data_IF_794337798441
#
_entry.id   IF_794337798441
#
_cell.length_a   1.000
_cell.length_b   1.000
_cell.length_c   1.000
_cell.angle_alpha   90.00
_cell.angle_beta   90.00
_cell.angle_gamma   90.00
#
_symmetry.space_group_name_H-M   'P 1'
#
loop_
_entity.id
_entity.type
_entity.pdbx_description
1 polymer ?
#
# COMPACT_ATOMS: atom_id res chain seq x y z
N UNK A 1 -0.69 -27.51 -3.71
CA UNK A 1 0.06 -26.77 -3.90
C UNK A 1 0.30 -26.00 -3.22
N UNK A 2 1.30 -25.46 -2.91
CA UNK A 2 1.21 -24.35 -1.35
C UNK A 2 0.92 -23.15 -1.44
N UNK A 3 -0.32 -22.61 -0.90
CA UNK A 3 -0.78 -21.75 -0.38
C UNK A 3 0.07 -20.21 0.19
N UNK A 4 0.04 -19.52 -0.37
CA UNK A 4 1.31 -18.61 0.43
C UNK A 4 0.96 -17.83 1.73
N UNK A 5 2.09 -18.39 2.19
CA UNK A 5 1.92 -18.16 3.75
C UNK A 5 1.38 -16.57 4.25
N UNK A 6 0.85 -15.68 3.41
CA UNK A 6 0.10 -14.60 4.06
C UNK A 6 -1.67 -15.44 5.03
N UNK A 7 -1.56 -16.42 4.26
CA UNK A 7 -2.79 -17.13 5.40
C UNK A 7 -3.00 -17.20 6.68
N UNK A 8 -2.00 -16.15 7.27
CA UNK A 8 -2.17 -16.66 9.16
C UNK A 8 -2.61 -15.14 9.54
N UNK A 9 -3.23 -14.43 9.41
CA UNK A 9 -4.04 -13.52 9.46
C UNK A 9 -5.19 -13.91 9.71
N UNK A 10 -5.70 -14.76 10.42
CA UNK A 10 -6.73 -15.01 11.22
C UNK A 10 -6.62 -14.59 12.47
N UNK A 11 -7.11 -13.87 13.32
CA UNK A 11 -7.41 -13.37 14.25
C UNK A 11 -7.07 -11.58 14.92
N UNK A 12 -8.19 -11.33 14.22
CA UNK A 12 -8.08 -10.07 15.56
C UNK A 12 -6.99 -9.43 15.76
N UNK A 13 -6.20 -8.49 15.23
CA UNK A 13 -5.01 -8.09 15.56
C UNK A 13 -5.98 -6.55 15.97
N UNK A 14 -6.49 -5.86 17.25
CA UNK A 14 -6.47 -5.49 18.25
C UNK A 14 -5.18 -4.28 18.53
N UNK A 15 -4.52 -4.10 17.60
CA UNK A 15 -3.58 -3.14 18.21
C UNK A 15 -4.13 -1.86 17.76
N UNK A 16 -4.63 -1.05 18.49
CA UNK A 16 -4.97 0.51 17.54
C UNK A 16 -3.38 1.37 17.26
N UNK A 17 -2.92 1.31 17.81
CA UNK A 17 -1.37 1.71 17.77
C UNK A 17 -0.64 0.56 18.53
N UNK A 18 0.93 1.00 18.30
CA UNK A 18 2.28 0.63 18.63
C UNK A 18 3.17 1.97 19.00
N UNK A 19 3.56 2.24 20.40
CA UNK A 19 4.63 3.34 20.80
C UNK A 19 6.00 3.20 21.16
N UNK A 20 6.74 3.57 20.29
CA UNK A 20 8.10 3.23 21.00
C UNK A 20 8.60 5.15 21.34
N UNK A 21 9.83 4.98 22.35
CA UNK A 21 10.13 6.12 22.19
C UNK A 21 9.27 7.60 22.53
N UNK A 22 8.15 7.05 23.17
CA UNK A 22 6.81 8.20 23.26
C UNK A 22 6.26 8.74 21.53
N UNK A 23 6.43 8.03 20.82
CA UNK A 23 6.02 7.86 19.16
C UNK A 23 4.75 6.54 19.10
N UNK A 24 4.24 7.15 18.15
CA UNK A 24 3.13 5.88 17.18
C UNK A 24 3.90 5.74 16.22
N UNK A 25 4.66 4.29 15.98
CA UNK A 25 5.45 4.22 15.25
C UNK A 25 4.00 2.73 13.97
N UNK A 26 3.32 2.19 14.86
CA UNK A 26 2.16 1.68 13.60
C UNK A 26 0.89 2.04 14.73
N UNK A 27 0.10 1.99 13.28
CA UNK A 27 -1.47 2.54 13.69
C UNK A 27 -2.19 2.11 12.58
N UNK A 28 -2.99 1.30 13.13
CA UNK A 28 -4.30 0.33 13.01
C UNK A 28 -5.64 0.85 12.86
N UNK A 29 -6.64 0.97 11.69
CA UNK A 29 -7.45 2.19 11.40
C UNK A 29 -8.44 1.15 11.05
N UNK A 30 -8.28 0.23 10.29
CA UNK A 30 -9.02 -0.88 9.72
C UNK A 30 -10.47 -1.37 10.66
N UNK A 31 -11.61 -1.78 9.54
CA UNK A 31 -12.59 -1.99 9.85
C UNK A 31 -12.94 -1.41 10.94
N UNK A 32 -12.68 -0.13 11.28
CA UNK A 32 -13.68 0.86 11.92
C UNK A 32 -14.80 1.58 10.75
N UNK A 33 -15.79 1.05 11.44
CA UNK A 33 -17.05 1.90 10.43
C UNK A 33 -16.96 3.12 10.34
N UNK A 34 -16.63 4.26 8.78
CA UNK A 34 -17.22 5.62 8.88
C UNK A 34 -15.34 6.44 9.39
N UNK A 35 -14.39 5.74 9.07
CA UNK A 35 -13.23 6.31 9.37
C UNK A 35 -13.09 7.03 7.33
N UNK A 36 -13.03 7.82 7.28
CA UNK A 36 -13.01 8.72 6.25
C UNK A 36 -12.06 9.77 6.00
N UNK A 37 -11.76 10.35 7.33
CA UNK A 37 -10.78 11.46 7.76
C UNK A 37 -9.40 11.06 8.47
N UNK A 38 -8.86 10.72 7.92
CA UNK A 38 -7.18 10.40 7.84
C UNK A 38 -6.44 11.90 8.37
N UNK A 39 -6.75 13.02 8.54
CA UNK A 39 -5.98 14.20 8.33
C UNK A 39 -5.46 13.83 9.72
N UNK A 40 -5.65 13.42 10.95
CA UNK A 40 -4.96 13.53 12.00
C UNK A 40 -3.38 13.19 12.13
N UNK A 41 -3.29 11.64 11.17
CA UNK A 41 -1.95 11.42 10.72
C UNK A 41 -1.16 11.52 10.50
N UNK A 42 -1.34 12.80 9.63
CA UNK A 42 -0.66 13.79 9.54
C UNK A 42 1.01 14.08 10.34
N UNK A 43 0.65 14.31 11.81
CA UNK A 43 1.52 14.71 12.43
C UNK A 43 2.14 13.33 12.98
N UNK A 44 2.47 12.34 12.52
CA UNK A 44 2.90 11.16 13.46
C UNK A 44 3.89 10.63 12.30
N UNK A 45 4.62 11.73 11.94
CA UNK A 45 5.74 11.28 11.07
C UNK A 45 7.33 10.51 11.40
N UNK A 46 6.67 9.26 12.28
CA UNK A 46 7.63 8.18 12.85
C UNK A 46 6.46 7.38 12.54
N UNK A 47 5.35 6.93 11.72
CA UNK A 47 4.52 6.10 11.44
C UNK A 47 5.33 5.55 10.20
N UNK A 48 5.78 3.74 10.79
CA UNK A 48 6.13 2.92 10.08
C UNK A 48 5.34 1.73 9.41
N UNK A 49 4.02 1.70 10.18
CA UNK A 49 2.80 1.01 9.34
C UNK A 49 1.49 1.63 9.63
N UNK A 50 0.61 1.67 8.92
CA UNK A 50 -0.53 2.31 8.68
C UNK A 50 -1.95 0.82 7.93
N UNK A 51 -2.57 1.10 8.49
CA UNK A 51 -3.97 -0.01 8.61
C UNK A 51 -4.80 0.87 7.73
N UNK A 52 -5.50 1.12 7.29
CA UNK A 52 -6.74 1.82 6.70
C UNK A 52 -7.65 0.66 6.18
N UNK A 53 -7.53 -0.25 5.96
CA UNK A 53 -7.83 -1.44 4.96
C UNK A 53 -9.66 -1.36 5.88
N UNK A 54 -10.84 -1.59 4.62
CA UNK A 54 -11.99 -1.60 5.06
C UNK A 54 -12.65 -0.55 5.36
N UNK A 55 -12.10 0.74 5.09
CA UNK A 55 -12.80 2.13 5.40
C UNK A 55 -12.70 3.14 4.29
N UNK A 56 -13.78 4.27 4.32
CA UNK A 56 -14.44 5.02 3.64
C UNK A 56 -13.33 5.69 2.80
N UNK A 57 -12.02 6.01 3.66
CA UNK A 57 -11.00 6.67 3.09
C UNK A 57 -10.39 6.88 1.84
N UNK A 58 -10.61 7.86 1.16
CA UNK A 58 -10.11 8.17 -0.62
C UNK A 58 -9.05 9.28 -0.54
N UNK A 59 -9.10 10.00 0.23
CA UNK A 59 -8.00 10.99 0.33
C UNK A 59 -6.61 10.66 0.65
N UNK A 60 -5.62 10.56 0.45
CA UNK A 60 -4.12 10.21 0.87
C UNK A 60 -3.49 11.63 1.12
N UNK A 61 -4.00 12.64 0.59
CA UNK A 61 -3.01 14.07 1.25
C UNK A 61 -2.46 14.12 2.34
N UNK A 62 -2.80 13.37 3.65
CA UNK A 62 -2.17 13.68 4.91
C UNK A 62 -1.46 12.91 5.09
N UNK A 63 -1.03 11.64 3.90
CA UNK A 63 0.32 10.52 4.16
C UNK A 63 1.65 11.02 3.60
N UNK A 64 1.22 12.54 2.80
CA UNK A 64 2.65 12.78 2.28
C UNK A 64 4.07 13.34 2.73
N UNK A 65 3.92 13.17 4.18
CA UNK A 65 4.94 13.56 5.21
C UNK A 65 5.46 12.51 5.62
N UNK A 66 5.07 11.25 5.47
CA UNK A 66 5.35 10.18 6.55
C UNK A 66 6.39 9.62 6.35
N UNK A 67 7.70 10.14 5.77
CA UNK A 67 8.59 9.20 5.18
C UNK A 67 8.90 8.24 5.82
N UNK A 68 8.89 7.99 6.80
CA UNK A 68 9.10 6.63 7.42
C UNK A 68 8.30 5.87 7.31
N UNK A 69 7.21 5.66 6.95
CA UNK A 69 5.93 4.48 6.39
C UNK A 69 6.63 3.49 5.76
N UNK A 70 6.51 1.80 5.87
CA UNK A 70 7.46 1.11 5.48
C UNK A 70 6.12 0.26 4.92
N UNK A 71 5.46 0.02 5.56
CA UNK A 71 3.76 -0.38 5.02
C UNK A 71 2.66 0.45 5.57
N UNK A 72 1.87 -0.01 3.98
CA UNK A 72 0.39 0.66 3.69
C UNK A 72 -0.63 -0.30 3.15
N UNK A 73 -1.42 -0.10 3.86
CA UNK A 73 -2.98 -1.37 3.91
C UNK A 73 -3.77 -0.18 3.74
N UNK A 74 -4.24 -0.13 2.14
CA UNK A 74 -5.57 0.62 2.09
C UNK A 74 -6.75 -0.45 1.05
N UNK A 75 -6.26 -1.73 1.35
CA UNK A 75 -7.02 -2.61 1.00
C UNK A 75 -8.85 -2.47 0.95
N UNK A 76 -9.56 -2.72 -0.18
CA UNK A 76 -10.99 -2.46 0.50
C UNK A 76 -11.50 -0.72 0.83
N UNK A 77 -10.58 -0.23 0.02
CA UNK A 77 -10.91 1.36 0.53
C UNK A 77 -11.24 2.23 -0.98
N UNK A 78 -11.81 3.42 -0.47
CA UNK A 78 -11.84 4.49 -1.90
C UNK A 78 -10.91 5.02 -2.11
N UNK A 79 -9.80 5.01 -2.07
CA UNK A 79 -8.50 5.35 -3.18
C UNK A 79 -8.70 5.20 -4.69
N UNK A 80 -8.06 6.24 -5.14
CA UNK A 80 -8.02 6.37 -6.61
C UNK A 80 -6.31 7.16 -6.72
N UNK A 81 -6.50 7.91 -6.48
CA UNK A 81 -5.41 9.05 -6.29
C UNK A 81 -3.82 8.66 -5.87
N UNK A 82 -2.96 7.88 -6.17
CA UNK A 82 -2.06 7.76 -5.23
C UNK A 82 -0.72 8.98 -5.36
N UNK A 83 -0.67 9.68 -5.93
CA UNK A 83 0.14 11.25 -5.82
C UNK A 83 0.02 11.44 -4.84
N UNK A 84 -0.28 11.77 -3.66
CA UNK A 84 0.66 11.54 -2.24
C UNK A 84 1.58 10.68 -2.01
N UNK A 85 1.43 9.56 -2.19
CA UNK A 85 2.83 8.25 -1.77
C UNK A 85 3.97 8.57 -2.86
N UNK A 86 4.04 9.49 -3.37
CA UNK A 86 5.36 9.29 -4.67
C UNK A 86 6.35 9.83 -4.04
N UNK A 87 6.27 10.45 -2.77
CA UNK A 87 7.57 10.43 -2.04
C UNK A 87 7.86 9.78 -0.57
N UNK A 88 6.88 8.50 -0.72
CA UNK A 88 7.36 7.59 0.16
C UNK A 88 8.32 6.70 0.20
N UNK A 89 9.79 7.44 -0.15
CA UNK A 89 10.60 6.39 -0.71
C UNK A 89 11.35 4.96 0.38
N UNK A 90 10.81 5.09 1.68
CA UNK A 90 10.73 4.04 2.11
C UNK A 90 9.63 2.82 2.14
N UNK A 91 8.70 2.82 1.07
CA UNK A 91 7.12 2.16 1.35
C UNK A 91 8.06 0.50 0.64
N UNK A 92 8.13 -0.58 1.41
CA UNK A 92 8.43 -1.55 1.08
C UNK A 92 7.00 -2.50 0.76
N UNK A 93 5.85 -2.51 1.47
CA UNK A 93 4.25 -3.06 1.28
C UNK A 93 3.61 -2.29 1.44
N UNK A 94 2.51 -2.74 -0.02
CA UNK A 94 1.48 -1.84 -0.44
C UNK A 94 0.66 -2.30 -1.08
N UNK A 95 -0.82 -2.57 -0.29
CA UNK A 95 -1.79 -3.06 0.04
C UNK A 95 -2.38 -2.51 -1.23
N UNK A 96 -3.22 -2.37 -2.21
CA UNK A 96 -4.23 -1.73 -2.58
C UNK A 96 -5.38 -2.67 -3.33
N UNK A 97 -5.50 -4.32 -2.66
CA UNK A 97 -6.54 -5.04 -3.40
C UNK A 97 -8.27 -4.17 -3.07
N UNK A 98 -9.19 -4.48 -4.17
CA UNK A 98 -10.47 -4.22 -3.95
C UNK A 98 -10.23 -2.55 -4.14
N UNK A 99 -9.43 -1.78 -4.42
CA UNK A 99 -9.89 -0.18 -4.57
C UNK A 99 -10.12 0.22 -6.29
N UNK A 100 -9.95 1.77 -6.07
CA UNK A 100 -10.25 2.16 -7.45
C UNK A 100 -9.30 2.58 -8.12
N UNK A 101 -7.72 2.29 -7.82
CA UNK A 101 -6.66 2.41 -8.34
C UNK A 101 -6.72 1.92 -9.94
N UNK A 102 -5.81 2.95 -10.78
CA UNK A 102 -5.42 2.99 -12.06
C UNK A 102 -4.39 3.36 -12.86
N UNK A 103 -3.83 4.52 -12.33
CA UNK A 103 -2.51 5.00 -12.38
C UNK A 103 -1.74 4.55 -10.98
N UNK A 104 -0.76 3.95 -11.71
CA UNK A 104 0.67 3.53 -11.13
C UNK A 104 1.65 4.16 -11.23
N UNK A 105 1.46 5.65 -12.02
CA UNK A 105 2.78 6.30 -11.95
C UNK A 105 3.26 6.80 -10.86
N UNK A 106 2.37 7.35 -9.61
CA UNK A 106 3.00 8.01 -8.58
C UNK A 106 3.99 6.70 -7.69
N UNK A 107 4.06 5.45 -7.90
CA UNK A 107 5.00 4.75 -7.70
C UNK A 107 6.15 4.41 -8.32
N UNK A 108 6.79 4.90 -9.72
CA UNK A 108 7.80 4.94 -10.00
C UNK A 108 9.17 4.62 -9.54
N UNK A 109 8.78 6.21 -8.23
CA UNK A 109 9.74 6.10 -7.50
C UNK A 109 10.11 5.19 -6.37
N UNK A 110 9.18 4.66 -6.06
CA UNK A 110 9.61 3.62 -4.99
C UNK A 110 10.27 2.41 -4.70
N UNK A 111 11.71 2.95 -5.18
CA UNK A 111 12.51 2.11 -5.14
C UNK A 111 12.51 1.04 -4.14
N UNK A 112 12.11 1.41 -2.68
CA UNK A 112 12.37 0.04 -1.39
C UNK A 112 10.97 -0.89 -1.65
N UNK A 113 10.30 -0.73 -2.90
CA UNK A 113 9.14 -1.67 -2.40
C UNK A 113 9.42 -3.26 -3.11
N UNK A 114 8.93 -4.16 -1.80
CA UNK A 114 9.04 -5.42 -2.16
C UNK A 114 7.78 -5.70 -2.71
N UNK A 115 6.81 -5.72 -2.12
CA UNK A 115 5.08 -6.18 -2.07
C UNK A 115 4.11 -5.41 -2.73
N UNK A 116 3.89 -5.16 -4.03
CA UNK A 116 2.22 -5.03 -4.50
C UNK A 116 1.35 -5.74 -4.56
N UNK A 117 0.29 -5.38 -4.26
CA UNK A 117 -0.81 -6.11 -4.09
C UNK A 117 -1.90 -4.79 -4.65
N UNK A 118 -2.48 -5.62 -6.16
CA UNK A 118 -3.59 -4.70 -7.38
C UNK A 118 -4.50 -6.00 -7.81
N UNK A 119 -4.93 -6.74 -6.85
CA UNK A 119 -5.80 -7.56 -6.89
C UNK A 119 -7.32 -6.73 -7.05
N UNK A 120 -7.86 -6.90 -8.14
CA UNK A 120 -9.46 -6.44 -8.23
C UNK A 120 -9.50 -4.72 -8.28
N UNK A 121 -8.44 -4.73 -9.67
CA UNK A 121 -8.20 -2.89 -9.61
C UNK A 121 -8.28 -2.86 -10.97
N UNK A 122 -8.89 -1.55 -11.19
CA UNK A 122 -8.38 -0.51 -12.86
C UNK A 122 -7.37 -0.62 -13.55
N UNK A 123 -6.60 -0.85 -12.89
CA UNK A 123 -4.81 -0.74 -13.49
C UNK A 123 -5.14 -1.69 -14.43
N UNK A 124 -4.46 -1.07 -15.69
CA UNK A 124 -4.24 -1.82 -17.21
C UNK A 124 -2.54 -1.77 -17.63
N UNK A 125 -2.00 -0.81 -16.87
CA UNK A 125 -0.18 -0.27 -17.16
C UNK A 125 0.42 -0.49 -16.14
N UNK A 126 1.44 -1.27 -16.14
CA UNK A 126 2.43 -1.99 -15.50
C UNK A 126 3.85 -1.10 -15.73
N UNK A 127 4.09 0.00 -16.59
CA UNK A 127 5.06 0.39 -17.10
C UNK A 127 5.61 0.90 -16.08
N UNK A 128 4.74 2.02 -14.93
CA UNK A 128 5.80 2.63 -13.80
C UNK A 128 6.57 1.38 -12.94
N UNK A 129 5.82 0.45 -13.09
CA UNK A 129 6.93 -1.04 -12.26
C UNK A 129 8.31 -1.19 -12.66
N UNK A 130 8.16 -1.32 -14.11
CA UNK A 130 9.68 -1.72 -14.51
C UNK A 130 10.84 -1.29 -13.82
N UNK A 131 11.21 -0.43 -13.18
CA UNK A 131 12.59 -0.05 -12.69
C UNK A 131 12.30 -0.12 -10.71
N UNK A 132 11.42 -1.00 -10.48
CA UNK A 132 11.32 -1.40 -9.49
C UNK A 132 11.95 -2.98 -8.45
N UNK A 133 13.25 -2.39 -8.96
CA UNK A 133 14.21 -3.98 -8.71
C UNK A 133 14.06 -4.42 -7.81
N UNK A 134 13.43 -4.30 -6.37
CA UNK A 134 13.41 -5.02 -5.44
C UNK A 134 11.85 -5.54 -5.29
N UNK A 135 11.02 -5.38 -6.26
CA UNK A 135 9.73 -6.04 -6.18
C UNK A 135 10.40 -7.90 -6.00
N UNK A 136 9.50 -8.48 -4.88
CA UNK A 136 9.53 -9.77 -4.85
C UNK A 136 8.09 -10.56 -4.99
N UNK A 137 7.18 -9.65 -4.93
CA UNK A 137 5.84 -10.08 -5.20
C UNK A 137 4.70 -9.02 -5.28
N UNK A 138 4.52 -9.32 -6.88
CA UNK A 138 3.04 -8.65 -7.43
C UNK A 138 1.83 -9.29 -7.70
N UNK A 139 0.60 -8.78 -7.22
CA UNK A 139 -0.39 -9.63 -7.60
C UNK A 139 -1.38 -8.60 -8.83
N UNK A 140 -1.39 -9.30 -9.08
CA UNK A 140 -2.30 -8.62 -10.84
C UNK A 140 -3.90 -9.56 -11.45
N UNK A 141 -4.35 -10.44 -10.58
CA UNK A 141 -5.00 -11.08 -10.47
C UNK A 141 -6.47 -10.38 -10.40
N UNK A 142 -7.30 -10.25 -11.37
CA UNK A 142 -8.45 -9.70 -11.32
C UNK A 142 -8.10 -7.74 -11.85
N UNK A 143 -7.14 -7.47 -12.68
CA UNK A 143 -7.03 -6.54 -12.99
C UNK A 143 -6.76 -6.27 -14.66
N UNK A 144 -6.57 -5.30 -15.32
CA UNK A 144 -7.11 -5.07 -16.78
C UNK A 144 -6.04 -5.04 -17.29
N UNK A 145 -4.77 -5.73 -16.62
CA UNK A 145 -2.76 -6.00 -17.56
C UNK A 145 -2.88 -6.88 -18.38
N UNK A 146 -2.62 -6.53 -20.22
CA UNK A 146 -2.41 -7.35 -20.86
C UNK A 146 -0.90 -7.68 -21.45
N UNK A 147 0.31 -6.33 -20.75
CA UNK A 147 1.27 -6.30 -21.35
C UNK A 147 1.94 -6.52 -19.96
N UNK A 148 2.83 -7.45 -19.84
CA UNK A 148 3.88 -7.31 -18.89
C UNK A 148 5.33 -7.23 -19.03
N UNK A 149 5.46 -6.74 -20.61
CA UNK A 149 6.55 -6.87 -20.93
C UNK A 149 7.62 -5.96 -20.65
N UNK A 150 7.17 -4.50 -19.80
CA UNK A 150 7.67 -3.64 -18.83
C UNK A 150 8.65 -4.36 -17.52
N UNK A 151 8.06 -5.10 -17.07
CA UNK A 151 8.38 -6.37 -15.73
C UNK A 151 10.03 -6.86 -16.58
N UNK A 152 10.08 -7.13 -17.40
CA UNK A 152 10.82 -8.37 -18.07
C UNK A 152 12.21 -8.02 -16.89
N UNK A 153 12.35 -7.00 -16.55
CA UNK A 153 14.06 -6.94 -15.94
C UNK A 153 14.04 -7.08 -14.42
N UNK A 154 12.91 -7.16 -13.67
CA UNK A 154 12.74 -7.81 -12.29
C UNK A 154 13.14 -8.91 -11.87
N UNK A 155 14.72 -8.84 -12.27
CA UNK A 155 14.86 -10.22 -11.57
C UNK A 155 14.32 -11.22 -10.53
N UNK A 156 13.68 -9.69 -9.25
CA UNK A 156 13.66 -10.95 -7.97
C UNK A 156 12.02 -10.78 -8.17
N UNK A 157 11.06 -10.75 -8.85
CA UNK A 157 9.69 -10.83 -9.17
C UNK A 157 9.39 -12.38 -9.73
#
# INVERSE_FOLDING_TARGET
MGRPLYDELEGDVVYLFTVEEKRVVKLGLGWINNVNDVSPVRHLTHLMLLGLSRTDVSDLSPLKNLKELRELDLSKTNVSDLTPLRGLKKLRVLWLNDTRVSDLTPLKELKELRKLNLWDTDVSDVSPLGELKKLERLDLEDTSVSDISPLKNLENL
#
